data_IF_863634160486
#
_entry.id   IF_863634160486
#
_cell.length_a   1.000
_cell.length_b   1.000
_cell.length_c   1.000
_cell.angle_alpha   90.00
_cell.angle_beta   90.00
_cell.angle_gamma   90.00
#
_symmetry.space_group_name_H-M   'P 1'
#
loop_
_entity.id
_entity.type
_entity.pdbx_description
1 polymer ?
#
# COMPACT_ATOMS: atom_id res chain seq x y z
N UNK A 1 -27.25 -9.89 -78.14
CA UNK A 1 -25.70 -10.69 -77.53
C UNK A 1 -25.51 -9.75 -76.53
N UNK A 2 -25.83 -10.35 -75.52
CA UNK A 2 -25.42 -9.63 -73.81
C UNK A 2 -24.11 -9.43 -73.86
N UNK A 3 -23.66 -8.96 -72.72
CA UNK A 3 -22.27 -9.22 -71.93
C UNK A 3 -21.28 -8.16 -71.76
N UNK A 4 -21.75 -7.07 -71.22
CA UNK A 4 -20.47 -6.25 -70.84
C UNK A 4 -20.59 -6.60 -68.91
N UNK A 5 -19.67 -6.49 -68.36
CA UNK A 5 -19.77 -6.18 -66.65
C UNK A 5 -19.61 -4.58 -65.81
N UNK A 6 -20.55 -4.21 -65.09
CA UNK A 6 -19.74 -3.64 -64.06
C UNK A 6 -19.89 -4.05 -62.81
N UNK A 7 -18.82 -4.40 -62.20
CA UNK A 7 -18.42 -4.42 -60.61
C UNK A 7 -19.63 -3.63 -59.81
N UNK A 8 -20.56 -3.98 -58.75
CA UNK A 8 -20.77 -3.26 -58.10
C UNK A 8 -20.38 -3.99 -56.21
N UNK A 9 -20.40 -2.61 -55.34
CA UNK A 9 -19.75 -2.96 -54.25
C UNK A 9 -20.60 -3.60 -53.60
N UNK A 10 -19.84 -4.62 -52.14
CA UNK A 10 -20.32 -4.64 -50.31
C UNK A 10 -19.21 -4.23 -49.67
N UNK A 11 -19.72 -2.99 -49.16
CA UNK A 11 -19.67 -3.05 -47.68
C UNK A 11 -20.29 -4.21 -46.84
N UNK A 12 -19.29 -4.63 -45.86
CA UNK A 12 -19.05 -3.23 -44.64
C UNK A 12 -18.71 -4.59 -43.31
N UNK A 13 -17.89 -4.23 -42.57
CA UNK A 13 -17.82 -4.10 -40.86
C UNK A 13 -17.66 -6.26 -41.00
N UNK A 14 -16.20 -6.64 -40.56
CA UNK A 14 -15.71 -7.61 -39.90
C UNK A 14 -15.98 -7.19 -37.97
N UNK A 15 -17.02 -7.58 -37.81
CA UNK A 15 -16.55 -7.42 -35.85
C UNK A 15 -17.34 -9.08 -35.76
N UNK A 16 -16.81 -10.08 -36.05
CA UNK A 16 -17.33 -11.64 -35.85
C UNK A 16 -16.99 -11.75 -34.29
N UNK A 17 -17.71 -11.53 -33.19
CA UNK A 17 -18.17 -11.29 -32.06
C UNK A 17 -18.01 -13.46 -31.59
N UNK A 18 -17.06 -13.47 -31.45
CA UNK A 18 -16.08 -15.09 -30.55
C UNK A 18 -16.76 -14.47 -29.03
N UNK A 19 -18.46 -15.47 -29.41
CA UNK A 19 -18.75 -15.62 -28.16
C UNK A 19 -17.27 -16.61 -27.35
N UNK A 20 -16.68 -15.92 -26.11
CA UNK A 20 -15.95 -17.10 -25.31
C UNK A 20 -16.99 -17.94 -25.16
N UNK A 21 -16.85 -19.12 -24.97
CA UNK A 21 -17.31 -20.25 -24.12
C UNK A 21 -17.13 -19.95 -22.95
N UNK A 22 -17.27 -19.18 -22.33
CA UNK A 22 -17.24 -19.07 -20.88
C UNK A 22 -18.56 -19.30 -20.28
N UNK A 23 -18.66 -20.73 -19.24
CA UNK A 23 -20.40 -21.12 -18.15
C UNK A 23 -20.09 -19.64 -17.38
N UNK A 24 -21.52 -19.45 -17.55
CA UNK A 24 -22.17 -18.12 -17.07
C UNK A 24 -22.07 -17.51 -15.39
N UNK A 25 -21.08 -18.53 -14.87
CA UNK A 25 -20.31 -18.16 -13.01
C UNK A 25 -19.07 -17.70 -13.29
N UNK A 26 -18.48 -17.63 -14.56
CA UNK A 26 -17.22 -16.86 -14.90
C UNK A 26 -17.25 -15.81 -15.54
N UNK A 27 -18.25 -15.30 -15.31
CA UNK A 27 -18.15 -13.63 -15.84
C UNK A 27 -16.71 -12.86 -15.18
N UNK A 28 -16.51 -12.39 -16.25
CA UNK A 28 -14.91 -11.26 -15.68
C UNK A 28 -15.41 -9.83 -15.26
N UNK A 29 -16.77 -9.77 -14.96
CA UNK A 29 -17.35 -9.10 -14.65
C UNK A 29 -17.15 -9.01 -12.70
N UNK A 30 -16.84 -10.90 -12.37
CA UNK A 30 -16.93 -10.95 -10.99
C UNK A 30 -15.33 -10.72 -10.72
N UNK A 31 -14.25 -10.29 -11.28
CA UNK A 31 -12.91 -9.29 -11.00
C UNK A 31 -14.21 -7.60 -10.73
N UNK A 32 -14.69 -7.68 -9.93
CA UNK A 32 -14.97 -6.17 -9.93
C UNK A 32 -13.96 -6.35 -8.79
N UNK A 33 -12.75 -5.60 -9.01
CA UNK A 33 -11.80 -5.05 -8.32
C UNK A 33 -12.76 -4.33 -6.84
N UNK A 34 -12.75 -4.85 -6.08
CA UNK A 34 -12.76 -3.98 -4.77
C UNK A 34 -11.71 -2.97 -5.09
N UNK A 35 -12.41 -1.58 -5.48
CA UNK A 35 -11.33 -0.30 -4.76
C UNK A 35 -11.24 0.04 -3.30
N UNK A 36 -10.75 -1.18 -2.76
CA UNK A 36 -9.89 -1.57 -1.33
C UNK A 36 -9.20 -0.40 -1.40
N UNK A 37 -9.61 1.28 -1.12
CA UNK A 37 -8.92 2.21 -0.87
C UNK A 37 -7.60 1.85 -0.68
N UNK A 38 -7.19 1.76 -1.20
CA UNK A 38 -5.40 1.56 -1.12
C UNK A 38 -5.01 2.03 0.00
N UNK A 39 -5.05 1.43 0.80
CA UNK A 39 -4.37 1.80 2.07
C UNK A 39 -2.78 2.41 1.38
N UNK A 40 -3.07 3.77 2.02
CA UNK A 40 -1.45 4.36 2.01
C UNK A 40 -0.79 4.19 2.91
N UNK A 41 0.29 2.74 1.80
CA UNK A 41 1.13 2.13 3.12
C UNK A 41 2.47 2.34 2.00
N UNK A 42 3.45 2.88 3.14
CA UNK A 42 5.15 3.21 2.42
C UNK A 42 5.78 1.99 3.68
N UNK A 43 6.88 1.77 2.38
CA UNK A 43 7.93 1.22 2.75
C UNK A 43 9.13 2.41 3.32
N UNK A 44 9.65 2.06 4.23
CA UNK A 44 10.61 3.04 4.40
C UNK A 44 11.60 2.47 5.59
N UNK A 45 13.10 2.69 5.20
CA UNK A 45 13.42 2.05 5.99
C UNK A 45 13.81 2.92 7.17
N UNK A 46 13.73 1.50 8.71
CA UNK A 46 14.30 2.33 9.88
C UNK A 46 15.64 2.63 10.58
N UNK A 47 15.99 4.06 10.71
CA UNK A 47 17.02 3.86 11.78
C UNK A 47 16.94 4.48 12.59
N UNK A 48 18.16 3.34 13.92
CA UNK A 48 17.98 3.81 15.38
C UNK A 48 18.73 4.91 15.63
N UNK A 49 18.41 5.92 16.53
CA UNK A 49 18.74 7.23 16.63
C UNK A 49 18.66 7.00 18.19
N UNK A 50 19.58 7.78 18.65
CA UNK A 50 19.47 8.06 20.45
C UNK A 50 18.72 9.40 21.06
N UNK A 51 18.75 10.17 20.00
CA UNK A 51 18.28 11.40 20.00
C UNK A 51 16.33 11.14 19.92
N UNK A 52 16.11 9.86 19.62
CA UNK A 52 14.22 9.75 19.49
C UNK A 52 13.87 9.28 20.81
N UNK A 53 12.95 9.72 21.96
CA UNK A 53 12.47 9.18 22.73
C UNK A 53 11.45 8.12 22.69
N UNK A 54 11.72 7.02 23.89
CA UNK A 54 11.20 5.73 23.56
C UNK A 54 9.56 5.51 23.49
N UNK A 55 8.57 4.89 22.43
CA UNK A 55 7.63 5.01 21.87
C UNK A 55 6.90 6.16 21.07
N UNK A 56 8.26 6.55 20.57
CA UNK A 56 7.93 8.17 19.45
C UNK A 56 8.70 7.75 18.16
N UNK A 57 8.46 8.21 17.34
CA UNK A 57 9.35 8.02 15.43
C UNK A 57 9.19 9.22 15.08
N UNK A 58 10.42 9.35 14.99
CA UNK A 58 10.68 11.07 13.94
C UNK A 58 10.60 10.62 12.05
N UNK A 59 9.45 11.40 11.51
CA UNK A 59 9.29 10.96 9.98
C UNK A 59 9.11 12.36 9.57
N UNK A 60 9.40 12.23 7.88
CA UNK A 60 9.41 13.47 7.41
C UNK A 60 7.76 14.24 7.31
N UNK A 61 7.69 15.12 7.54
CA UNK A 61 5.85 15.76 7.32
C UNK A 61 5.33 15.41 6.26
N UNK A 62 6.02 15.95 5.12
CA UNK A 62 5.44 15.44 3.75
C UNK A 62 4.60 13.85 3.99
N UNK A 63 5.69 12.85 4.48
CA UNK A 63 5.29 11.50 4.67
C UNK A 63 4.05 11.32 5.22
N UNK A 64 3.74 11.66 5.87
CA UNK A 64 2.84 11.84 7.01
C UNK A 64 1.60 12.33 6.14
N UNK A 65 1.56 13.32 5.33
CA UNK A 65 0.62 14.26 4.81
C UNK A 65 0.27 13.25 3.30
N UNK A 66 1.70 12.65 3.04
CA UNK A 66 1.11 11.63 1.93
C UNK A 66 0.33 10.51 2.59
N UNK A 67 0.61 10.23 3.29
CA UNK A 67 0.44 8.59 4.26
C UNK A 67 -1.17 9.13 4.93
N UNK A 68 -1.24 10.66 4.77
CA UNK A 68 -2.79 10.83 6.15
C UNK A 68 -3.06 10.53 7.94
N UNK A 69 -1.23 11.02 8.37
CA UNK A 69 -1.05 10.34 9.65
C UNK A 69 -0.83 11.68 10.49
N UNK A 70 -1.63 11.73 11.59
CA UNK A 70 -1.47 12.94 12.13
C UNK A 70 -1.00 12.66 13.51
N UNK A 71 -1.52 12.08 14.08
CA UNK A 71 -0.75 11.97 15.49
C UNK A 71 0.02 9.96 16.00
N UNK A 72 -0.50 9.32 15.48
CA UNK A 72 -0.37 7.89 16.23
C UNK A 72 -0.06 7.02 14.04
N UNK A 73 1.10 6.62 14.41
CA UNK A 73 1.74 5.62 13.25
C UNK A 73 1.49 4.17 13.50
N UNK A 74 1.26 3.71 11.92
CA UNK A 74 1.55 1.74 12.82
C UNK A 74 2.36 1.36 12.10
N UNK A 75 3.88 1.12 12.81
CA UNK A 75 4.81 0.60 11.54
C UNK A 75 4.55 -1.16 11.50
N UNK A 76 4.91 -1.98 10.61
CA UNK A 76 4.88 -3.24 10.55
C UNK A 76 6.01 -3.92 10.32
N UNK A 77 6.92 -4.60 10.88
CA UNK A 77 8.07 -4.61 10.65
C UNK A 77 7.69 -6.36 9.96
N UNK A 78 8.19 -6.54 9.28
CA UNK A 78 8.37 -8.05 8.47
C UNK A 78 9.43 -8.35 8.80
N UNK A 79 10.46 -9.39 10.24
CA UNK A 79 11.32 -9.58 10.16
C UNK A 79 11.85 -11.00 9.40
N UNK A 80 12.95 -11.69 9.11
CA UNK A 80 13.17 -12.82 8.54
C UNK A 80 12.59 -14.15 9.38
N UNK A 81 11.65 -14.24 10.01
CA UNK A 81 11.17 -15.35 10.50
C UNK A 81 9.33 -15.22 10.51
N UNK A 82 9.19 -14.97 9.07
CA UNK A 82 7.44 -15.44 8.89
C UNK A 82 5.94 -14.55 9.88
N UNK A 83 6.94 -13.72 10.72
CA UNK A 83 5.77 -13.41 11.56
C UNK A 83 6.08 -12.14 11.69
N UNK A 84 4.79 -10.98 10.83
CA UNK A 84 4.91 -9.27 11.30
C UNK A 84 4.65 -9.16 12.52
N UNK A 85 5.74 -7.91 12.55
CA UNK A 85 5.47 -7.48 13.84
C UNK A 85 4.95 -5.91 13.84
N UNK A 86 3.85 -5.50 14.80
CA UNK A 86 3.50 -4.25 14.27
C UNK A 86 3.16 -3.33 15.84
N UNK A 87 3.90 -2.27 15.45
CA UNK A 87 4.16 -1.45 16.71
C UNK A 87 3.38 0.19 16.92
N UNK A 88 2.60 0.64 17.06
CA UNK A 88 1.95 2.03 16.77
C UNK A 88 2.89 2.62 17.93
N UNK A 89 3.10 4.08 17.11
CA UNK A 89 4.36 4.62 17.65
C UNK A 89 3.34 6.70 17.58
N UNK A 90 3.97 6.84 18.55
CA UNK A 90 3.66 8.24 18.49
C UNK A 90 4.75 9.10 17.19
N UNK A 91 4.21 9.79 16.39
CA UNK A 91 4.78 10.69 15.35
C UNK A 91 5.49 12.09 15.79
N UNK A 92 6.37 12.12 15.54
CA UNK A 92 7.14 13.60 15.33
C UNK A 92 7.51 13.93 14.44
N UNK A 93 6.96 14.56 13.67
CA UNK A 93 7.09 15.58 12.42
C UNK A 93 8.74 15.95 12.75
N UNK A 94 9.29 15.89 11.54
CA UNK A 94 11.08 16.64 11.66
C UNK A 94 11.32 16.51 10.22
N UNK A 95 11.66 17.61 9.67
CA UNK A 95 12.72 17.95 8.20
C UNK A 95 13.97 17.12 8.19
N UNK A 96 14.42 17.42 9.47
CA UNK A 96 16.12 16.18 9.25
C UNK A 96 16.05 15.23 9.35
N UNK A 97 14.47 14.62 9.06
CA UNK A 97 14.50 12.56 8.49
C UNK A 97 14.26 12.85 7.38
N UNK A 98 14.97 11.83 6.08
CA UNK A 98 14.37 11.87 4.79
C UNK A 98 13.54 11.01 4.97
N UNK A 99 13.38 11.69 3.45
CA UNK A 99 11.56 10.99 3.13
C UNK A 99 11.42 9.39 3.43
N UNK A 100 12.29 8.97 2.76
CA UNK A 100 12.58 7.59 3.00
C UNK A 100 12.97 6.73 3.83
N UNK A 101 13.01 7.43 5.09
CA UNK A 101 13.96 7.03 6.44
C UNK A 101 12.85 7.28 7.65
N UNK A 102 12.89 6.64 8.61
CA UNK A 102 11.87 6.90 9.79
C UNK A 102 13.02 6.41 11.14
N UNK A 103 13.78 7.76 12.02
CA UNK A 103 14.12 7.71 12.93
C UNK A 103 13.37 7.44 14.15
N UNK A 104 13.83 6.39 14.97
CA UNK A 104 13.24 5.06 16.12
C UNK A 104 14.19 5.41 17.35
N UNK A 105 13.96 5.29 18.59
CA UNK A 105 14.61 5.01 19.63
C UNK A 105 15.59 3.65 19.14
N UNK A 106 17.00 3.94 20.28
CA UNK A 106 17.52 3.05 19.73
C UNK A 106 17.59 1.90 20.84
N UNK A 107 17.05 2.53 21.72
CA UNK A 107 17.04 1.36 22.66
C UNK A 107 15.48 -0.02 22.65
N UNK A 108 14.25 1.00 22.21
CA UNK A 108 13.38 0.26 22.22
C UNK A 108 13.27 -0.57 21.00
N UNK A 109 14.07 -0.10 19.74
CA UNK A 109 14.25 -1.18 18.56
C UNK A 109 15.20 -1.94 18.79
N UNK A 110 16.20 -1.75 19.68
CA UNK A 110 17.05 -2.74 20.13
C UNK A 110 16.12 -4.13 21.17
N UNK A 111 15.70 -3.53 22.23
CA UNK A 111 14.41 -4.85 22.93
C UNK A 111 13.69 -5.01 21.65
N UNK A 112 13.11 -4.17 20.81
CA UNK A 112 12.51 -5.50 19.87
C UNK A 112 13.06 -6.02 19.03
N UNK A 113 14.05 -6.01 18.67
CA UNK A 113 15.02 -6.87 17.66
C UNK A 113 15.29 -6.29 16.87
N UNK A 114 14.90 -4.94 16.27
CA UNK A 114 14.72 -5.02 15.18
C UNK A 114 16.63 -4.20 14.51
N UNK A 115 16.93 -4.76 13.59
CA UNK A 115 18.30 -4.37 13.57
C UNK A 115 18.55 -2.57 12.56
N UNK A 116 19.16 -1.99 12.67
CA UNK A 116 19.50 -0.71 11.40
C UNK A 116 19.27 -1.52 10.52
N UNK A 117 18.66 0.11 9.48
CA UNK A 117 18.52 0.06 8.12
C UNK A 117 17.39 -1.11 7.87
N UNK A 118 16.35 -1.75 9.21
CA UNK A 118 15.60 -2.89 8.99
C UNK A 118 14.10 -2.10 7.66
N UNK A 119 13.93 -2.74 6.86
CA UNK A 119 12.29 -2.55 6.14
C UNK A 119 11.49 -2.38 6.53
N UNK A 120 10.37 -1.31 7.07
CA UNK A 120 9.31 -1.52 7.57
C UNK A 120 8.38 -0.92 6.66
N UNK A 121 6.85 -1.17 6.67
CA UNK A 121 5.70 -0.76 5.97
C UNK A 121 4.89 -0.16 6.76
N UNK A 122 4.89 1.31 6.77
CA UNK A 122 4.33 2.96 7.19
C UNK A 122 2.95 2.41 6.59
N UNK A 123 2.04 2.59 8.45
CA UNK A 123 0.81 2.77 7.28
C UNK A 123 -0.28 3.45 8.39
N UNK A 124 -1.31 4.18 7.93
CA UNK A 124 -2.10 4.89 8.99
C UNK A 124 -2.67 3.44 9.86
N UNK A 125 -2.55 3.53 11.59
CA UNK A 125 -3.63 2.76 12.29
C UNK A 125 -4.70 3.19 11.78
N UNK A 126 -4.96 1.64 11.74
CA UNK A 126 -6.69 1.54 12.38
C UNK A 126 -7.22 1.96 13.51
N UNK A 127 -7.82 3.06 13.62
CA UNK A 127 -8.48 4.02 14.41
C UNK A 127 -8.99 2.39 15.25
N UNK A 128 -9.47 2.93 16.51
CA UNK A 128 -8.97 2.35 18.02
C UNK A 128 -10.26 1.29 17.69
N UNK A 129 -10.00 -0.12 17.62
CA UNK A 129 -10.84 -0.58 18.67
C UNK A 129 -10.94 -0.10 20.08
N UNK A 130 -12.55 0.27 19.81
CA UNK A 130 -12.72 0.52 20.98
C UNK A 130 -13.02 -0.86 22.21
N UNK A 131 -11.91 -0.76 22.31
CA UNK A 131 -12.29 -1.97 23.28
C UNK A 131 -13.54 -1.38 24.56
N UNK A 132 -14.53 -2.17 24.42
CA UNK A 132 -15.71 -2.27 25.23
C UNK A 132 -15.12 -2.91 26.19
N UNK A 133 -14.98 -2.13 27.35
CA UNK A 133 -14.33 -2.42 28.58
C UNK A 133 -15.52 -3.19 29.19
N UNK A 134 -15.59 -4.42 29.67
CA UNK A 134 -16.79 -5.09 30.35
C UNK A 134 -16.41 -4.49 32.00
#
# INVERSE_FOLDING_TARGET
>A
MSESKPGESKSSEGASQRRLLIPGFLTPSGIKGEEKKERRERRLRIRRRSDVDEGKAKIHPEVLKELGIEDEVEIVLVGGGSRERKYVLKVIPSEDVPRNEVWCNEEEMRRLGVADNSIATIRKPLGPKEEKGT
#
